data_IF_012847313535
#
_entry.id   IF_012847313535
#
_cell.length_a   1.000
_cell.length_b   1.000
_cell.length_c   1.000
_cell.angle_alpha   90.00
_cell.angle_beta   90.00
_cell.angle_gamma   90.00
#
_symmetry.space_group_name_H-M   'P 1'
#
loop_
_entity.id
_entity.type
_entity.pdbx_description
1 polymer ?
#
# COMPACT_ATOMS: atom_id res chain seq x y z
N UNK A 1 -24.95 -3.79 -46.84
CA UNK A 1 -24.95 -4.47 -45.21
C UNK A 1 -23.94 -4.30 -44.63
N UNK A 2 -23.59 -3.08 -43.98
CA UNK A 2 -22.97 -2.07 -43.02
C UNK A 2 -22.68 -2.74 -41.82
N UNK A 3 -22.06 -3.31 -40.60
CA UNK A 3 -22.38 -3.91 -39.50
C UNK A 3 -21.72 -3.32 -38.66
N UNK A 4 -22.50 -1.71 -38.17
CA UNK A 4 -21.66 -0.81 -37.66
C UNK A 4 -21.33 -1.62 -35.61
N UNK A 5 -20.07 -2.25 -35.65
CA UNK A 5 -19.65 -2.56 -34.26
C UNK A 5 -19.63 -1.55 -33.43
N UNK A 6 -20.31 -1.66 -32.29
CA UNK A 6 -20.33 -0.86 -30.98
C UNK A 6 -19.08 -1.18 -30.37
N UNK A 7 -18.27 -0.01 -30.58
CA UNK A 7 -17.45 -0.41 -29.16
C UNK A 7 -17.57 -0.14 -27.93
N UNK A 8 -17.99 -1.14 -27.38
CA UNK A 8 -18.43 -0.41 -25.66
C UNK A 8 -16.57 -0.22 -25.13
N UNK A 9 -16.56 0.93 -25.26
CA UNK A 9 -15.36 1.45 -24.18
C UNK A 9 -15.74 1.42 -23.14
N UNK A 10 -15.43 0.08 -22.15
CA UNK A 10 -15.76 0.45 -20.38
C UNK A 10 -14.31 1.39 -20.19
N UNK A 11 -14.61 2.57 -19.49
CA UNK A 11 -14.04 3.48 -18.62
C UNK A 11 -13.61 2.78 -17.41
N UNK A 12 -12.53 2.31 -17.53
CA UNK A 12 -12.40 2.02 -16.00
C UNK A 12 -12.43 3.07 -15.30
N UNK A 13 -12.98 3.29 -13.89
CA UNK A 13 -13.45 4.41 -13.33
C UNK A 13 -12.15 4.46 -12.47
N UNK A 14 -11.26 5.24 -12.38
CA UNK A 14 -10.26 5.88 -11.45
C UNK A 14 -10.69 6.65 -10.14
N UNK A 15 -10.96 5.95 -9.12
CA UNK A 15 -10.89 6.42 -7.81
C UNK A 15 -10.25 7.65 -7.68
N UNK A 16 -10.84 8.59 -7.11
CA UNK A 16 -10.04 10.19 -6.69
C UNK A 16 -9.43 9.85 -5.36
N UNK A 17 -8.65 10.66 -5.04
CA UNK A 17 -8.04 10.29 -3.72
C UNK A 17 -9.36 11.19 -2.62
N UNK A 18 -8.97 11.12 -1.65
CA UNK A 18 -10.23 11.23 -0.67
C UNK A 18 -9.47 13.49 -0.56
N UNK A 19 -10.32 13.90 -0.90
CA UNK A 19 -9.78 15.37 -0.49
C UNK A 19 -9.89 15.57 1.45
N UNK A 20 -8.88 15.71 1.64
CA UNK A 20 -8.80 16.37 3.06
C UNK A 20 -9.40 17.44 3.64
N UNK A 21 -10.92 18.11 3.99
CA UNK A 21 -11.11 19.40 4.17
C UNK A 21 -9.64 20.06 5.50
N UNK A 22 -8.72 19.24 6.15
CA UNK A 22 -8.03 19.67 7.16
C UNK A 22 -6.73 19.20 6.61
N UNK A 23 -5.36 19.77 7.23
CA UNK A 23 -3.88 19.22 6.92
C UNK A 23 -3.82 17.69 7.13
N UNK A 24 -3.51 17.59 6.30
CA UNK A 24 -2.80 15.75 6.90
C UNK A 24 -1.60 15.81 7.93
N UNK A 25 -1.59 15.05 8.87
CA UNK A 25 -0.81 15.13 9.99
C UNK A 25 -0.42 13.25 9.97
N UNK A 26 1.07 13.23 9.29
CA UNK A 26 2.05 11.80 9.47
C UNK A 26 1.97 11.84 11.06
N UNK A 27 0.74 10.78 11.32
CA UNK A 27 0.84 10.23 12.76
C UNK A 27 0.49 9.09 12.88
N UNK A 28 0.43 8.22 11.62
CA UNK A 28 -0.37 6.50 11.80
C UNK A 28 -1.18 6.37 12.17
N UNK A 29 -2.73 7.41 12.06
CA UNK A 29 -3.41 7.01 12.71
C UNK A 29 -4.12 7.65 11.00
N UNK A 30 -5.59 7.33 10.37
CA UNK A 30 -6.26 7.06 9.11
C UNK A 30 -7.73 8.32 9.15
N UNK A 31 -7.68 8.93 10.33
CA UNK A 31 -8.90 9.90 10.51
C UNK A 31 -8.39 11.24 9.65
N UNK A 32 -7.77 11.51 9.54
CA UNK A 32 -7.94 12.30 8.56
C UNK A 32 -7.30 12.12 7.07
N UNK A 33 -6.89 10.81 6.67
CA UNK A 33 -7.39 10.34 5.12
C UNK A 33 -8.37 10.10 4.32
N UNK A 34 -9.57 10.40 5.21
CA UNK A 34 -10.59 9.71 4.37
C UNK A 34 -11.46 8.17 4.52
N UNK A 35 -12.07 7.87 3.49
CA UNK A 35 -12.52 6.63 3.40
C UNK A 35 -11.60 5.71 2.35
N UNK A 36 -10.89 4.66 3.46
CA UNK A 36 -10.32 3.65 2.82
C UNK A 36 -10.72 3.60 1.08
N UNK A 37 -9.18 3.36 0.57
CA UNK A 37 -8.89 2.88 -1.50
C UNK A 37 -9.98 1.54 -1.45
N UNK A 38 -8.96 0.51 -0.03
CA UNK A 38 -9.69 -0.71 -0.59
C UNK A 38 -9.49 -0.92 0.96
N UNK A 39 -10.14 -2.49 1.31
CA UNK A 39 -10.33 -3.30 2.51
C UNK A 39 -10.31 -4.41 2.28
N UNK A 40 -9.77 -5.10 3.04
CA UNK A 40 -9.79 -6.41 3.64
C UNK A 40 -11.21 -7.05 3.86
N UNK A 41 -11.70 -8.21 3.14
CA UNK A 41 -13.13 -8.64 3.33
C UNK A 41 -12.75 -9.83 4.23
N UNK A 42 -11.81 -10.47 4.28
CA UNK A 42 -11.07 -11.77 4.41
C UNK A 42 -10.86 -12.14 5.70
N UNK A 43 -11.74 -12.03 6.93
CA UNK A 43 -11.37 -12.24 8.31
C UNK A 43 -9.66 -13.11 8.64
N UNK A 44 -9.33 -13.22 9.47
CA UNK A 44 -8.62 -13.84 9.62
C UNK A 44 -8.43 -15.23 9.79
N UNK A 45 -8.69 -15.58 8.79
CA UNK A 45 -8.98 -17.32 8.60
C UNK A 45 -7.88 -18.14 9.06
N UNK A 46 -7.47 -18.69 10.17
CA UNK A 46 -7.23 -19.84 10.54
C UNK A 46 -5.34 -20.15 10.24
N UNK A 47 -4.62 -19.39 9.76
CA UNK A 47 -3.67 -19.58 8.85
C UNK A 47 -2.52 -18.65 8.76
N UNK A 48 -2.21 -17.94 8.85
CA UNK A 48 -1.49 -16.09 8.76
C UNK A 48 -0.78 -17.26 10.44
N UNK A 49 0.23 -17.25 9.75
CA UNK A 49 1.72 -18.00 10.10
C UNK A 49 1.37 -19.26 10.57
N UNK A 50 0.59 -20.11 9.52
CA UNK A 50 0.26 -21.17 9.81
C UNK A 50 -0.01 -21.86 11.11
N UNK A 51 -0.76 -20.90 12.15
CA UNK A 51 -1.21 -21.77 13.67
C UNK A 51 -2.26 -20.92 14.12
N UNK A 52 -3.44 -20.26 13.61
CA UNK A 52 -4.31 -19.54 13.28
C UNK A 52 -4.41 -18.38 13.57
N UNK A 53 -5.59 -17.62 13.74
CA UNK A 53 -5.89 -15.69 13.35
C UNK A 53 -4.95 -15.39 13.76
N UNK A 54 -4.35 -14.27 13.14
CA UNK A 54 -3.08 -13.45 13.91
C UNK A 54 -2.87 -12.04 13.69
N UNK A 55 -4.33 -11.04 14.55
CA UNK A 55 -4.31 -9.59 14.53
C UNK A 55 -3.44 -9.33 13.96
N UNK A 56 -1.96 -9.16 14.36
CA UNK A 56 -0.89 -8.18 13.71
C UNK A 56 -0.61 -8.31 12.20
N UNK A 57 -0.99 -9.36 11.80
CA UNK A 57 -0.84 -9.93 10.15
C UNK A 57 -2.22 -9.75 9.59
N UNK A 58 -3.37 -8.79 10.11
CA UNK A 58 -4.29 -8.77 9.70
C UNK A 58 -4.69 -7.37 9.16
N UNK A 59 -4.07 -7.25 8.00
CA UNK A 59 -4.48 -5.50 7.32
C UNK A 59 -6.07 -5.55 7.05
N UNK A 60 -6.91 -4.47 7.53
CA UNK A 60 -8.51 -3.89 7.85
C UNK A 60 -8.20 -3.31 6.16
N UNK A 61 -7.05 -2.41 5.86
CA UNK A 61 -7.46 -0.86 5.05
C UNK A 61 -6.55 -0.98 4.75
N UNK A 62 -6.56 -0.16 3.11
CA UNK A 62 -5.56 0.72 2.95
C UNK A 62 -5.97 2.13 2.03
N UNK A 63 -5.27 3.19 2.86
CA UNK A 63 -5.59 4.48 3.02
C UNK A 63 -4.74 5.51 1.69
N UNK A 64 -5.68 6.46 1.05
CA UNK A 64 -4.29 7.02 0.50
C UNK A 64 -5.25 8.95 0.30
N UNK A 65 -4.62 9.48 0.42
CA UNK A 65 -4.85 11.03 0.27
C UNK A 65 -3.70 11.72 0.00
N UNK A 66 -3.83 13.30 -0.74
CA UNK A 66 -2.88 13.63 -1.26
C UNK A 66 -3.22 15.25 -0.73
N UNK A 67 -2.02 15.92 -0.24
CA UNK A 67 -2.20 17.44 0.15
C UNK A 67 -1.10 18.03 -0.29
N UNK A 68 -0.94 19.32 -0.86
CA UNK A 68 -0.08 19.84 -1.69
C UNK A 68 1.60 19.50 -2.42
N UNK A 69 1.25 18.72 -3.00
CA UNK A 69 1.72 17.68 -3.34
C UNK A 69 2.47 16.50 -2.85
N UNK A 70 1.96 15.93 -1.59
CA UNK A 70 2.55 14.95 -0.65
C UNK A 70 1.53 14.12 -0.97
N UNK A 71 1.43 12.56 -0.77
CA UNK A 71 0.48 11.43 -1.03
C UNK A 71 0.87 11.07 0.29
N UNK A 72 0.14 10.76 0.89
CA UNK A 72 0.10 10.13 2.22
C UNK A 72 -0.42 8.58 1.75
N UNK A 73 -0.22 7.34 2.29
CA UNK A 73 -0.71 6.59 2.45
C UNK A 73 -0.15 5.60 3.66
N UNK A 74 -1.68 4.97 3.75
CA UNK A 74 -1.43 3.76 5.11
C UNK A 74 -2.58 2.74 5.35
N UNK A 75 -1.44 1.79 6.34
CA UNK A 75 -2.29 0.36 6.01
C UNK A 75 -2.80 0.61 8.32
N UNK A 76 -3.91 -0.17 8.21
CA UNK A 76 -4.46 -0.68 9.07
C UNK A 76 -4.92 -1.69 9.76
N UNK A 77 -4.00 -2.23 10.77
CA UNK A 77 -3.95 -3.38 11.03
C UNK A 77 -4.91 -3.55 12.22
N UNK A 78 -5.16 -5.24 12.33
CA UNK A 78 -6.38 -5.61 13.59
C UNK A 78 -6.00 -5.58 14.69
N UNK A 79 -4.64 -5.25 15.29
CA UNK A 79 -4.42 -5.53 16.46
C UNK A 79 -3.41 -3.84 16.66
N UNK A 80 -3.12 -3.46 18.42
CA UNK A 80 -2.35 -2.80 19.23
C UNK A 80 -0.90 -3.46 18.51
N UNK A 81 -0.35 -2.39 17.26
CA UNK A 81 1.14 -2.28 17.11
C UNK A 81 1.90 -2.30 18.02
N UNK A 82 1.42 -1.09 18.84
CA UNK A 82 2.37 -0.82 20.28
C UNK A 82 2.74 -1.90 21.09
N UNK A 83 2.05 -3.15 21.26
CA UNK A 83 1.94 -4.01 22.03
C UNK A 83 2.20 -5.53 21.78
N UNK A 84 1.72 -5.72 20.11
CA UNK A 84 2.33 -6.62 19.47
C UNK A 84 2.93 -6.48 18.44
N UNK A 85 4.09 -5.75 18.29
CA UNK A 85 4.94 -4.96 17.07
C UNK A 85 5.79 -6.01 16.46
N UNK A 86 5.98 -7.52 16.11
CA UNK A 86 6.70 -8.13 15.24
C UNK A 86 6.76 -7.94 14.00
N UNK A 87 5.20 -7.27 13.68
CA UNK A 87 4.86 -7.84 11.95
C UNK A 87 5.53 -6.72 11.15
N UNK A 88 5.87 -7.03 10.48
CA UNK A 88 6.62 -5.87 9.02
C UNK A 88 5.56 -5.72 7.73
N UNK A 89 5.51 -4.65 7.46
CA UNK A 89 4.49 -4.11 6.68
C UNK A 89 4.74 -3.30 5.47
N UNK A 90 4.18 -3.28 3.92
CA UNK A 90 4.26 -3.32 2.77
C UNK A 90 3.34 -2.38 1.85
N UNK A 91 3.35 -1.51 1.54
CA UNK A 91 2.76 -1.27 0.16
C UNK A 91 3.37 -1.17 -1.03
N UNK A 92 3.10 -1.99 -1.78
CA UNK A 92 3.72 -1.66 -3.29
C UNK A 92 3.19 -1.00 -4.18
N UNK A 93 3.73 -0.05 -5.06
CA UNK A 93 3.04 0.98 -5.72
C UNK A 93 3.54 0.52 -7.01
N UNK A 94 2.69 0.87 -8.03
CA UNK A 94 2.61 1.03 -9.54
C UNK A 94 2.13 2.66 -9.99
N UNK A 95 2.84 2.68 -11.20
CA UNK A 95 2.32 4.13 -11.47
C UNK A 95 2.16 3.75 -13.15
N UNK A 96 1.52 4.84 -13.37
CA UNK A 96 1.39 4.64 -15.62
C UNK A 96 2.58 5.44 -15.95
N UNK A 97 3.64 5.98 -15.25
CA UNK A 97 4.24 6.31 -16.24
C UNK A 97 5.45 5.83 -16.86
N UNK A 98 5.03 4.82 -17.43
CA UNK A 98 5.76 3.57 -18.33
C UNK A 98 7.09 3.20 -17.31
N UNK A 99 7.63 2.06 -18.04
CA UNK A 99 9.11 1.34 -17.24
C UNK A 99 7.92 -0.13 -17.15
N UNK A 100 9.06 -0.88 -17.37
CA UNK A 100 8.79 -2.54 -16.16
C UNK A 100 9.12 -2.47 -14.84
N UNK A 101 8.33 -3.00 -14.42
CA UNK A 101 7.70 -3.16 -12.78
C UNK A 101 8.80 -4.11 -12.59
N UNK A 102 8.96 -4.47 -11.24
CA UNK A 102 8.87 -5.67 -10.54
C UNK A 102 8.36 -6.76 -10.62
N UNK A 103 8.92 -8.29 -10.22
CA UNK A 103 8.23 -8.98 -9.96
C UNK A 103 8.58 -10.07 -8.61
N UNK A 104 8.96 -9.06 -8.10
CA UNK A 104 10.25 -9.22 -6.55
C UNK A 104 10.13 -8.61 -5.35
N UNK A 105 10.11 -9.09 -4.44
CA UNK A 105 10.05 -8.36 -2.92
C UNK A 105 11.60 -7.23 -2.99
N UNK A 106 11.54 -6.24 -2.12
CA UNK A 106 13.24 -5.53 -2.08
C UNK A 106 13.68 -6.08 -0.77
N UNK A 107 13.13 -6.51 0.00
CA UNK A 107 13.89 -7.09 0.85
C UNK A 107 14.05 -9.15 0.84
N UNK A 108 13.84 -9.68 -0.20
CA UNK A 108 14.04 -10.76 -0.65
C UNK A 108 13.21 -11.44 -0.20
N UNK A 109 12.07 -11.23 0.44
CA UNK A 109 11.02 -11.73 1.02
C UNK A 109 10.36 -12.93 -0.08
N UNK A 110 9.85 -13.72 0.45
CA UNK A 110 8.93 -14.93 -0.49
C UNK A 110 7.40 -14.72 -1.08
N UNK A 111 7.85 -12.66 -1.62
CA UNK A 111 6.85 -12.23 -2.60
C UNK A 111 6.59 -12.40 -3.62
N UNK A 112 5.95 -12.42 -4.40
CA UNK A 112 6.34 -12.09 -5.91
C UNK A 112 5.04 -11.06 -6.70
N UNK A 113 4.76 -10.51 -7.35
CA UNK A 113 3.91 -9.66 -7.74
C UNK A 113 3.48 -10.35 -9.61
N UNK A 114 2.00 -9.92 -9.94
CA UNK A 114 1.78 -10.84 -10.92
C UNK A 114 0.46 -10.72 -11.15
N UNK A 115 -0.13 -11.13 -12.07
CA UNK A 115 -1.68 -10.63 -12.78
C UNK A 115 -2.18 -9.56 -13.50
N UNK A 116 -0.58 -8.75 -13.84
CA UNK A 116 -0.59 -7.46 -14.71
C UNK A 116 -0.25 -6.32 -13.58
N UNK A 117 -0.15 -6.87 -12.20
CA UNK A 117 0.67 -5.67 -11.15
C UNK A 117 2.11 -6.13 -11.15
N UNK A 118 2.61 -4.68 -11.70
CA UNK A 118 3.91 -4.99 -11.66
C UNK A 118 4.57 -3.66 -10.95
N UNK A 119 5.09 -3.94 -9.56
CA UNK A 119 4.84 -2.43 -9.08
C UNK A 119 6.53 -1.56 -9.60
N UNK A 120 6.52 -0.24 -10.00
CA UNK A 120 7.62 0.61 -9.60
C UNK A 120 8.39 0.66 -8.28
N UNK A 121 7.56 0.65 -7.70
CA UNK A 121 8.33 1.13 -5.70
C UNK A 121 7.60 0.07 -4.88
N UNK A 122 8.16 0.53 -3.38
CA UNK A 122 7.79 -0.10 -2.57
C UNK A 122 8.04 0.61 -1.32
N UNK A 123 7.68 0.81 -0.16
CA UNK A 123 7.24 1.30 0.95
C UNK A 123 7.55 -0.09 1.98
N UNK A 124 8.24 -0.14 2.53
CA UNK A 124 8.35 -1.31 3.35
C UNK A 124 8.41 -0.99 5.42
N UNK A 125 8.31 -1.27 5.97
CA UNK A 125 8.05 -1.14 7.85
C UNK A 125 8.11 -1.78 8.36
N UNK A 126 8.97 -1.67 9.36
CA UNK A 126 9.05 -2.25 10.35
C UNK A 126 8.72 -1.66 11.96
N UNK A 127 7.73 -2.40 12.70
CA UNK A 127 7.40 -1.65 13.99
C UNK A 127 7.95 -1.97 15.52
N UNK A 128 9.01 -3.05 15.30
CA UNK A 128 9.99 -3.43 16.32
C UNK A 128 10.93 -2.75 16.88
N UNK A 129 11.67 -3.05 17.44
CA UNK A 129 12.87 -2.36 18.23
C UNK A 129 13.24 -0.62 17.43
N UNK A 130 12.19 -0.03 17.87
CA UNK A 130 12.46 1.17 17.51
C UNK A 130 12.18 1.70 16.08
N UNK A 131 11.23 0.84 15.59
CA UNK A 131 10.51 0.94 14.11
C UNK A 131 11.67 1.62 13.16
N UNK A 132 11.26 1.33 12.34
CA UNK A 132 11.46 2.14 11.02
C UNK A 132 11.26 1.60 9.58
N UNK A 133 11.48 2.37 8.81
CA UNK A 133 11.28 2.17 7.11
C UNK A 133 12.16 2.20 5.99
N UNK A 134 11.94 1.78 4.81
CA UNK A 134 12.79 1.92 3.46
C UNK A 134 11.93 1.94 2.15
N UNK A 135 12.27 2.80 1.36
CA UNK A 135 11.81 3.20 0.39
C UNK A 135 12.46 2.73 -0.61
N UNK A 136 11.75 2.09 -1.67
CA UNK A 136 12.53 1.18 -2.64
C UNK A 136 11.59 2.19 -3.87
N UNK A 137 12.92 2.11 -5.17
CA UNK A 137 12.55 1.72 -6.62
C UNK A 137 13.03 0.81 -7.31
N UNK A 138 12.07 0.53 -8.26
CA UNK A 138 12.84 -0.45 -9.39
C UNK A 138 13.38 -0.02 -10.65
N UNK A 139 14.65 -0.42 -10.93
CA UNK A 139 15.50 0.31 -11.92
C UNK A 139 15.11 -0.41 -13.18
N UNK A 140 14.36 -1.22 -13.46
CA UNK A 140 14.58 -2.31 -14.68
C UNK A 140 15.43 -3.50 -14.43
N UNK A 141 15.99 -3.64 -13.52
CA UNK A 141 16.83 -4.93 -12.98
C UNK A 141 17.22 -5.00 -11.46
N UNK A 142 17.33 -4.21 -10.77
CA UNK A 142 17.30 -4.08 -9.34
C UNK A 142 15.77 -3.39 -8.59
N UNK A 143 16.11 -3.29 -7.15
CA UNK A 143 15.40 -2.70 -6.38
C UNK A 143 16.47 -1.45 -5.89
N UNK A 144 16.67 -0.43 -6.03
CA UNK A 144 17.27 0.45 -5.34
C UNK A 144 16.75 1.15 -4.33
N UNK A 145 17.65 1.51 -3.11
CA UNK A 145 17.32 1.82 -1.99
C UNK A 145 17.28 3.37 -2.39
N UNK A 146 15.61 4.32 -1.90
CA UNK A 146 16.31 5.69 -1.77
C UNK A 146 15.83 6.14 -0.13
N UNK A 147 17.01 6.96 -0.06
CA UNK A 147 17.48 7.50 0.72
C UNK A 147 16.49 9.18 1.35
N UNK A 148 15.34 9.35 0.27
CA UNK A 148 14.45 10.97 0.64
C UNK A 148 13.42 10.21 -0.08
N UNK A 149 12.60 11.51 0.19
CA UNK A 149 11.40 11.70 -0.69
C UNK A 149 10.30 10.84 -0.03
N UNK A 150 10.43 10.09 1.06
CA UNK A 150 9.08 9.27 1.81
C UNK A 150 10.06 9.83 3.81
N UNK A 151 8.39 10.01 4.43
CA UNK A 151 8.54 10.11 5.83
C UNK A 151 7.69 9.08 6.41
N UNK A 152 7.95 8.75 7.36
CA UNK A 152 6.70 7.61 7.86
C UNK A 152 6.28 7.84 9.36
N UNK A 153 5.14 7.58 9.74
CA UNK A 153 4.77 7.37 11.40
C UNK A 153 4.03 5.76 11.59
N UNK A 154 3.85 5.30 12.95
CA UNK A 154 3.45 4.37 13.58
C UNK A 154 1.99 5.17 14.40
N UNK A 155 1.31 4.11 14.55
CA UNK A 155 0.13 4.31 15.86
C UNK A 155 0.32 3.09 16.16
N UNK A 156 0.08 2.46 17.36
CA UNK A 156 -0.07 1.27 18.22
C UNK A 156 -1.54 0.94 17.95
N UNK A 157 -2.59 2.00 19.11
CA UNK A 157 -3.93 1.68 19.31
C UNK A 157 -4.80 2.71 19.14
N UNK A 158 -4.51 3.24 17.64
CA UNK A 158 -5.45 4.12 16.76
C UNK A 158 -6.55 3.61 16.98
N UNK A 159 -7.63 4.69 16.81
CA UNK A 159 -8.71 3.89 15.85
C UNK A 159 -9.59 2.82 16.39
N UNK A 160 -10.06 3.12 17.48
CA UNK A 160 -10.46 1.47 17.92
C UNK A 160 -10.09 0.36 18.68
N UNK A 161 -8.54 1.19 18.68
CA UNK A 161 -7.85 -0.37 19.23
C UNK A 161 -6.95 -1.36 17.83
N UNK A 162 -6.96 -0.87 16.70
CA UNK A 162 -6.65 -0.98 15.78
C UNK A 162 -5.14 -0.38 16.10
N UNK A 163 -3.61 -1.09 15.28
CA UNK A 163 -2.47 0.00 14.58
C UNK A 163 -2.59 0.39 13.14
N UNK A 164 -1.62 1.58 13.15
CA UNK A 164 -1.10 1.94 11.65
C UNK A 164 -0.20 2.23 11.31
N UNK A 165 0.16 2.25 9.96
CA UNK A 165 1.51 2.53 9.81
C UNK A 165 1.15 3.45 8.48
N UNK A 166 1.58 4.94 7.63
CA UNK A 166 1.59 5.83 7.28
C UNK A 166 2.92 6.25 7.15
N UNK A 167 3.06 6.76 5.46
CA UNK A 167 3.59 7.39 4.80
C UNK A 167 3.79 8.62 4.19
N UNK A 168 4.52 9.60 4.52
CA UNK A 168 4.18 10.71 3.41
C UNK A 168 5.33 10.49 2.19
N UNK A 169 4.82 10.77 1.20
CA UNK A 169 5.58 10.83 0.03
C UNK A 169 5.40 12.14 -0.57
N UNK A 170 6.63 12.82 -1.55
CA UNK A 170 6.49 13.74 -2.30
C UNK A 170 6.41 13.10 -3.83
N UNK A 171 4.82 14.05 -4.48
CA UNK A 171 4.50 13.31 -5.70
C UNK A 171 5.96 13.21 -6.58
N UNK A 172 6.65 13.86 -6.84
CA UNK A 172 7.75 14.04 -7.48
C UNK A 172 8.63 12.90 -7.54
N UNK A 173 9.13 12.22 -6.45
CA UNK A 173 9.35 11.17 -5.88
C UNK A 173 9.07 9.77 -6.88
N UNK A 174 7.65 9.55 -7.21
CA UNK A 174 7.11 8.54 -7.74
C UNK A 174 7.29 8.69 -8.90
N UNK A 175 7.60 10.20 -9.67
CA UNK A 175 7.71 10.69 -11.04
C UNK A 175 6.66 11.21 -11.82
N UNK A 176 6.20 11.70 -11.12
CA UNK A 176 4.72 12.86 -10.77
C UNK A 176 3.83 11.92 -11.81
N UNK A 177 3.00 10.75 -11.59
CA UNK A 177 2.20 10.19 -12.23
C UNK A 177 0.89 10.83 -11.96
N UNK A 178 0.12 10.41 -13.03
CA UNK A 178 -1.63 10.68 -13.39
C UNK A 178 -2.43 9.43 -12.56
N UNK A 179 -1.97 8.50 -12.55
CA UNK A 179 -2.58 7.22 -11.80
C UNK A 179 -1.43 6.69 -10.86
N UNK A 180 -2.30 6.01 -10.00
CA UNK A 180 -1.08 4.51 -8.97
C UNK A 180 -2.40 3.71 -8.95
N UNK A 181 -1.74 2.66 -8.81
CA UNK A 181 -2.41 1.17 -7.96
C UNK A 181 -1.08 0.97 -6.77
N UNK A 182 -1.97 0.41 -5.91
CA UNK A 182 -1.57 -0.19 -4.34
C UNK A 182 -2.23 -1.28 -4.18
N UNK A 183 -1.28 -2.17 -3.82
CA UNK A 183 -1.37 -3.32 -2.73
C UNK A 183 -0.25 -3.54 -1.60
N UNK A 184 -1.33 -3.41 -0.47
CA UNK A 184 -0.71 -3.16 1.06
C UNK A 184 -0.08 -5.29 1.41
N UNK A 185 0.38 -5.49 1.82
CA UNK A 185 1.04 -7.22 2.06
C UNK A 185 1.99 -6.92 3.98
N UNK A 186 1.58 -8.01 4.41
CA UNK A 186 2.33 -8.29 5.84
C UNK A 186 3.59 -9.37 5.55
N UNK A 187 4.58 -9.33 6.62
CA UNK A 187 5.39 -10.44 6.94
C UNK A 187 5.67 -10.76 8.10
N UNK A 188 6.28 -11.41 8.60
CA UNK A 188 6.81 -12.01 9.67
C UNK A 188 8.37 -11.25 9.82
N UNK A 189 9.41 -11.66 10.70
CA UNK A 189 10.38 -11.12 10.97
C UNK A 189 11.45 -11.87 9.91
N UNK A 190 11.35 -12.92 9.68
CA UNK A 190 12.36 -14.01 8.93
C UNK A 190 12.76 -13.77 7.55
N UNK A 191 13.87 -13.68 7.04
CA UNK A 191 14.23 -13.57 5.56
C UNK A 191 13.91 -13.90 4.61
N UNK A 192 13.02 -15.60 4.76
CA UNK A 192 11.97 -16.33 3.99
C UNK A 192 11.03 -16.19 4.35
N UNK A 193 10.29 -15.36 5.11
CA UNK A 193 8.78 -14.77 5.43
C UNK A 193 7.88 -14.33 3.80
N UNK A 194 6.86 -14.95 3.63
CA UNK A 194 5.81 -14.99 2.73
C UNK A 194 5.13 -13.55 3.37
N UNK A 195 4.23 -13.47 2.20
CA UNK A 195 3.33 -12.31 2.15
C UNK A 195 2.36 -12.88 3.49
N UNK A 196 1.54 -12.95 4.56
CA UNK A 196 0.73 -13.13 5.16
C UNK A 196 -0.85 -13.09 4.96
N UNK A 197 -1.01 -11.43 4.58
CA UNK A 197 -2.14 -11.08 4.47
C UNK A 197 -1.90 -10.15 3.07
N UNK A 198 -2.95 -9.37 2.65
CA UNK A 198 -2.94 -8.40 1.80
C UNK A 198 -4.23 -7.50 1.36
N UNK A 199 -4.39 -6.39 1.24
CA UNK A 199 -5.31 -5.12 0.81
C UNK A 199 -4.78 -4.59 -0.29
N UNK A 200 -5.68 -4.91 -1.38
CA UNK A 200 -7.31 -5.37 -1.70
C UNK A 200 -6.97 -6.58 -1.06
N UNK A 201 -8.27 -7.53 -0.34
CA UNK A 201 -8.35 -8.81 -0.46
C UNK A 201 -7.97 -9.53 -1.49
N UNK A 202 -6.73 -10.85 -0.47
CA UNK A 202 -6.48 -11.84 -1.75
C UNK A 202 -6.69 -13.09 -0.66
N UNK A 203 -6.35 -14.09 -1.53
CA UNK A 203 -5.99 -15.46 -0.52
C UNK A 203 -4.84 -15.19 0.32
N UNK A 204 -5.37 -14.98 1.80
CA UNK A 204 -4.03 -15.56 2.52
C UNK A 204 -3.12 -16.66 2.96
N UNK A 205 -1.52 -16.43 3.33
CA UNK A 205 -1.00 -17.53 2.96
C UNK A 205 -1.14 -18.48 4.12
N UNK A 206 -1.27 -19.76 4.55
CA UNK A 206 -1.16 -21.04 5.26
C UNK A 206 0.19 -21.44 5.64
N UNK A 207 1.16 -20.73 5.18
CA UNK A 207 2.37 -21.42 6.01
C UNK A 207 3.04 -20.25 5.68
N UNK A 208 4.56 -20.26 6.21
CA UNK A 208 5.78 -18.99 6.29
C UNK A 208 6.58 -19.04 5.16
N UNK A 209 6.56 -20.28 4.46
CA UNK A 209 7.62 -20.42 3.12
C UNK A 209 7.21 -20.02 1.17
N UNK A 210 6.15 -20.37 1.57
CA UNK A 210 5.56 -20.68 0.25
C UNK A 210 4.80 -19.07 -0.40
N UNK A 211 5.11 -18.85 -1.68
CA UNK A 211 5.30 -17.74 -2.33
C UNK A 211 4.15 -17.11 -2.48
N UNK A 212 4.07 -15.68 -2.27
CA UNK A 212 2.70 -15.02 -2.11
C UNK A 212 2.54 -14.70 -3.28
N UNK A 213 1.92 -14.36 -3.89
CA UNK A 213 1.36 -13.51 -5.13
C UNK A 213 1.05 -12.20 -5.39
N UNK A 214 1.12 -11.09 -4.80
CA UNK A 214 0.61 -10.02 -5.27
C UNK A 214 -0.45 -9.93 -6.57
N UNK A 215 -1.38 -10.05 -6.69
CA UNK A 215 -2.20 -9.56 -8.39
C UNK A 215 -3.59 -8.75 -8.50
N UNK A 216 -3.85 -8.31 -7.13
CA UNK A 216 -5.10 -8.24 -6.93
C UNK A 216 -5.17 -6.89 -6.74
N UNK A 217 -4.58 -6.04 -6.82
CA UNK A 217 -4.44 -3.97 -6.50
C UNK A 217 -5.28 -3.19 -6.60
N UNK A 218 -5.42 -2.28 -6.15
CA UNK A 218 -6.87 -1.06 -6.47
C UNK A 218 -6.61 -1.09 -7.38
N UNK A 219 -7.83 -0.56 -7.63
CA UNK A 219 -8.64 0.07 -8.64
C UNK A 219 -7.87 1.36 -9.08
N UNK A 220 -7.32 1.74 -10.33
CA UNK A 220 -6.15 3.02 -10.68
C UNK A 220 -7.04 4.10 -9.52
N UNK A 221 -6.24 4.85 -8.72
CA UNK A 221 -6.34 6.29 -7.99
C UNK A 221 -5.89 7.46 -8.67
N UNK A 222 -6.74 7.88 -9.19
CA UNK A 222 -6.43 9.23 -9.52
C UNK A 222 -5.40 10.23 -8.85
N UNK A 223 -4.00 10.14 -9.14
CA UNK A 223 -3.34 11.49 -8.43
C UNK A 223 -3.88 12.74 -8.21
N UNK A 224 -4.29 13.80 -7.55
CA UNK A 224 -4.34 14.96 -7.97
C UNK A 224 -3.74 15.93 -8.87
N UNK A 225 -3.65 16.63 -10.11
CA UNK A 225 -2.99 17.54 -10.07
C UNK A 225 -3.00 19.15 -9.42
N UNK A 226 -1.58 19.26 -8.48
CA UNK A 226 -1.46 20.27 -7.85
C UNK A 226 -2.11 21.64 -8.12
N UNK A 227 -3.85 22.14 -7.75
CA UNK A 227 -4.01 22.54 -8.27
C UNK A 227 -3.57 23.99 -7.05
N UNK A 228 -2.15 24.85 -7.66
CA UNK A 228 -2.14 26.12 -7.14
C UNK A 228 -3.07 27.13 -6.76
N UNK A 229 -3.15 27.06 -5.75
CA UNK A 229 -4.04 28.42 -5.53
C UNK A 229 -5.02 28.97 -6.30
N UNK A 230 -6.41 28.96 -5.49
CA UNK A 230 -7.56 29.21 -5.93
C UNK A 230 -7.79 29.75 -4.83
N UNK A 231 -7.19 31.32 -4.86
CA UNK A 231 -7.42 32.44 -3.95
C UNK A 231 -8.90 32.93 -4.47
N UNK A 232 -10.49 33.03 -3.85
CA UNK A 232 -11.19 34.04 -4.52
C UNK A 232 -10.73 35.35 -3.60
N UNK A 233 -10.66 36.19 -4.41
CA UNK A 233 -10.00 37.76 -4.34
C UNK A 233 -12.03 38.29 -3.56
#
# INVERSE_FOLDING_TARGET
>A
MLRTAAICTMAASAIAFASSANALTLDGLVSDLGSAQATDAVLPTSGEGGAGPNAVMDLSGIYAAEDSGTINLALTIAADIGATNWGKYKIFIQTNNGGTGSTTDPWGRAIACGGGFSPQYCLSCWVDSGGGFNYHHWNGSSWDSLGSGATFAISGAGNGGQGGVEWALTRSSLGTPSTIQIQGTCTGGGGGDNGQDAVPSQANATDWGTVTTLSTPTSAITVPVGVSGFTIE
#
